data_IF_536603710500
#
_entry.id   IF_536603710500
#
_cell.length_a   1.000
_cell.length_b   1.000
_cell.length_c   1.000
_cell.angle_alpha   90.00
_cell.angle_beta   90.00
_cell.angle_gamma   90.00
#
_symmetry.space_group_name_H-M   'P 1'
#
loop_
_entity.id
_entity.type
_entity.pdbx_description
1 polymer ?
#
# COMPACT_ATOMS: atom_id res chain seq x y z
N UNK A 1 -16.12 8.21 -19.13
CA UNK A 1 -15.21 8.82 -18.15
C UNK A 1 -14.02 9.41 -18.27
N UNK A 2 -13.23 10.15 -17.81
CA UNK A 2 -12.22 10.69 -18.87
C UNK A 2 -10.52 9.60 -19.01
N UNK A 3 -9.60 9.55 -19.69
CA UNK A 3 -8.41 8.68 -19.34
C UNK A 3 -7.91 8.44 -18.63
N UNK A 4 -8.21 6.49 -18.39
CA UNK A 4 -7.36 6.10 -17.45
C UNK A 4 -5.85 6.16 -17.26
N UNK A 5 -5.20 6.47 -16.09
CA UNK A 5 -4.47 5.99 -15.91
C UNK A 5 -3.25 4.56 -16.44
N UNK A 6 -2.37 5.18 -17.07
CA UNK A 6 -1.70 4.27 -17.54
C UNK A 6 -0.97 2.66 -16.87
N UNK A 7 -0.56 1.74 -17.39
CA UNK A 7 -0.60 0.29 -16.32
C UNK A 7 0.10 0.84 -15.28
N UNK A 8 1.73 1.49 -16.16
CA UNK A 8 2.60 1.82 -15.22
C UNK A 8 2.13 3.22 -13.42
N UNK A 9 1.41 4.25 -14.05
CA UNK A 9 0.60 4.76 -12.86
C UNK A 9 -0.41 4.23 -12.37
N UNK A 10 -1.03 3.51 -12.50
CA UNK A 10 -1.60 2.56 -11.80
C UNK A 10 -0.77 1.61 -10.89
N UNK A 11 0.34 1.05 -10.99
CA UNK A 11 1.03 0.15 -10.06
C UNK A 11 1.93 1.56 -9.34
N UNK A 12 2.05 2.55 -9.84
CA UNK A 12 2.72 3.52 -8.93
C UNK A 12 1.54 4.22 -7.71
N UNK A 13 0.29 4.10 -8.21
CA UNK A 13 -0.34 4.87 -7.14
C UNK A 13 -1.23 3.75 -6.17
N UNK A 14 -0.79 2.59 -6.80
CA UNK A 14 -1.72 1.52 -5.71
C UNK A 14 -0.45 1.45 -4.54
N UNK A 15 1.07 1.69 -5.40
CA UNK A 15 1.90 1.25 -4.42
C UNK A 15 2.12 2.04 -3.29
N UNK A 16 1.54 3.69 -3.54
CA UNK A 16 1.90 4.70 -2.87
C UNK A 16 0.70 4.71 -1.77
N UNK A 17 -0.63 4.27 -2.34
CA UNK A 17 -2.12 3.81 -1.34
C UNK A 17 -1.40 2.91 -0.52
N UNK A 18 -0.77 1.47 -0.64
CA UNK A 18 -0.14 0.56 0.32
C UNK A 18 1.08 0.99 1.13
N UNK A 19 1.50 1.93 0.77
CA UNK A 19 3.20 2.49 1.81
C UNK A 19 2.15 3.41 2.57
N UNK A 20 1.24 4.35 2.20
CA UNK A 20 0.44 5.18 3.40
C UNK A 20 -0.09 4.50 3.95
N UNK A 21 -1.06 3.51 3.99
CA UNK A 21 -1.54 2.76 4.88
C UNK A 21 -0.41 1.95 5.38
N UNK A 22 0.28 1.83 5.32
CA UNK A 22 1.37 0.74 6.39
C UNK A 22 1.68 1.97 7.10
N UNK A 23 2.18 3.00 7.20
CA UNK A 23 2.51 4.19 7.85
C UNK A 23 1.38 5.04 8.62
N UNK A 24 0.23 4.99 7.97
CA UNK A 24 -0.57 5.57 9.36
C UNK A 24 -1.26 4.20 10.09
N UNK A 25 -1.12 3.32 9.61
CA UNK A 25 -1.89 1.87 10.58
C UNK A 25 -0.59 1.90 11.75
N UNK A 26 0.51 2.10 11.33
CA UNK A 26 2.23 1.80 12.57
C UNK A 26 1.42 3.28 13.62
N UNK A 27 1.22 4.39 13.22
CA UNK A 27 1.10 5.57 13.78
C UNK A 27 -0.22 5.71 14.39
N UNK A 28 -1.53 5.80 14.63
CA UNK A 28 -2.33 5.37 14.56
C UNK A 28 -3.73 4.27 14.89
N UNK A 29 -2.80 3.13 14.68
CA UNK A 29 -4.15 1.62 14.23
C UNK A 29 -4.55 1.88 12.99
N UNK A 30 -5.28 0.34 12.65
CA UNK A 30 -6.25 0.36 11.76
C UNK A 30 -7.49 0.72 11.89
N UNK A 31 -8.19 1.00 13.36
CA UNK A 31 -9.17 1.83 13.39
C UNK A 31 -9.74 2.81 13.38
N UNK A 32 -8.29 3.79 13.77
CA UNK A 32 -8.31 5.14 12.99
C UNK A 32 -8.28 5.37 11.98
N UNK A 33 -7.30 4.53 11.14
CA UNK A 33 -6.77 5.21 9.87
C UNK A 33 -8.03 5.13 8.87
N UNK A 34 -8.31 6.07 7.83
CA UNK A 34 -9.40 6.08 7.04
C UNK A 34 -9.43 6.00 5.75
N UNK A 35 -9.83 6.27 4.64
CA UNK A 35 -9.60 6.00 3.06
C UNK A 35 -9.42 7.42 2.91
N UNK A 36 -9.96 8.32 3.77
CA UNK A 36 -9.84 9.90 3.57
C UNK A 36 -8.41 10.19 3.77
N UNK A 37 -8.06 10.00 4.81
CA UNK A 37 -6.40 10.09 5.38
C UNK A 37 -5.56 9.15 4.29
N UNK A 38 -5.59 8.24 3.90
CA UNK A 38 -5.21 7.76 3.04
C UNK A 38 -4.82 8.70 1.33
N UNK A 39 -5.91 8.81 1.20
CA UNK A 39 -6.08 9.57 0.56
C UNK A 39 -5.17 10.76 0.07
N UNK A 40 -5.93 11.80 0.96
CA UNK A 40 -4.93 12.70 1.08
C UNK A 40 -3.39 12.43 1.57
N UNK A 41 -2.70 11.66 2.03
CA UNK A 41 -1.42 11.30 2.03
C UNK A 41 -0.92 11.11 0.53
N UNK A 42 -1.59 11.08 0.29
CA UNK A 42 -1.09 9.92 -1.40
C UNK A 42 -1.20 11.15 -2.70
N UNK A 43 -2.28 12.24 -2.03
CA UNK A 43 -2.56 13.18 -3.01
C UNK A 43 -2.96 12.88 -3.77
N UNK A 44 -4.10 11.62 -4.19
CA UNK A 44 -5.34 11.50 -4.79
C UNK A 44 -6.60 11.87 -4.32
N UNK A 45 -7.76 11.96 -4.76
CA UNK A 45 -8.78 11.80 -4.57
C UNK A 45 -9.29 10.45 -4.01
N UNK A 46 -10.68 10.87 -3.02
CA UNK A 46 -11.18 9.31 -2.62
C UNK A 46 -12.01 8.83 -3.38
N UNK A 47 -12.42 9.02 -4.17
CA UNK A 47 -12.73 8.39 -5.95
C UNK A 47 -11.81 7.85 -6.70
N UNK A 48 -10.86 8.19 -6.54
CA UNK A 48 -9.87 7.37 -6.77
C UNK A 48 -9.05 6.25 -6.17
N UNK A 49 -9.20 6.05 -4.75
CA UNK A 49 -8.95 5.04 -4.42
C UNK A 49 -10.12 3.75 -4.47
N UNK A 50 -11.08 3.87 -4.68
CA UNK A 50 -12.45 3.12 -4.97
C UNK A 50 -12.02 2.73 -6.78
N UNK A 51 -10.81 3.03 -7.49
CA UNK A 51 -10.53 2.50 -8.34
C UNK A 51 -9.58 1.19 -8.31
N UNK A 52 -9.02 1.23 -6.89
CA UNK A 52 -8.07 0.36 -6.77
C UNK A 52 -8.70 -0.86 -5.68
N UNK A 53 -9.47 -0.65 -4.81
CA UNK A 53 -10.05 -1.36 -3.69
C UNK A 53 -11.46 -0.82 -3.39
N UNK A 54 -12.52 -1.95 -3.29
CA UNK A 54 -13.78 -1.84 -3.06
C UNK A 54 -14.06 -1.35 -1.62
N UNK A 55 -13.52 -1.92 -0.86
CA UNK A 55 -13.38 -0.95 0.48
C UNK A 55 -12.07 -1.03 1.73
N UNK A 56 -11.99 -0.72 2.44
CA UNK A 56 -10.89 -0.05 3.57
C UNK A 56 -10.51 -1.87 3.76
N UNK A 57 -11.59 -2.74 4.03
CA UNK A 57 -11.43 -4.36 4.73
C UNK A 57 -10.29 -4.68 3.44
N UNK A 58 -10.58 -4.50 2.64
CA UNK A 58 -10.11 -5.26 1.04
C UNK A 58 -8.93 -5.21 1.11
N UNK A 59 -8.23 -3.71 1.17
CA UNK A 59 -7.58 -2.53 0.95
C UNK A 59 -6.42 -3.47 2.31
N UNK A 60 -6.97 -3.37 3.52
CA UNK A 60 -6.11 -3.62 4.92
C UNK A 60 -5.76 -5.06 4.76
N UNK A 61 -6.06 -6.09 3.81
CA UNK A 61 -5.96 -7.16 3.69
C UNK A 61 -4.50 -7.19 2.75
N UNK A 62 -5.00 -6.29 1.64
CA UNK A 62 -3.58 -6.07 0.50
C UNK A 62 -2.41 -5.55 1.21
N UNK A 63 -2.70 -4.34 1.73
CA UNK A 63 -1.67 -3.79 2.68
C UNK A 63 -0.54 -4.67 3.53
N UNK A 64 -1.44 -5.92 4.44
CA UNK A 64 -0.94 -6.84 5.13
C UNK A 64 -0.11 -7.50 4.03
N UNK A 65 -0.28 -8.03 3.22
CA UNK A 65 0.37 -9.12 1.91
C UNK A 65 1.56 -7.94 1.12
N UNK A 66 1.44 -7.02 0.79
CA UNK A 66 2.05 -6.44 0.25
C UNK A 66 3.26 -6.00 1.47
N UNK A 67 3.59 -5.83 2.73
CA UNK A 67 3.88 -5.57 4.17
C UNK A 67 5.03 -7.11 4.22
N UNK A 68 4.02 -8.46 3.87
CA UNK A 68 4.73 -9.50 4.27
C UNK A 68 5.84 -10.11 3.18
N UNK A 69 5.36 -9.26 2.00
CA UNK A 69 6.54 -9.57 0.82
C UNK A 69 7.51 -8.68 0.55
N UNK A 70 7.54 -7.51 1.21
CA UNK A 70 8.33 -6.53 1.38
C UNK A 70 9.81 -6.93 2.91
N UNK A 71 9.16 -7.84 3.18
CA UNK A 71 9.78 -8.01 4.29
C UNK A 71 10.62 -9.20 3.93
N UNK A 72 9.94 -10.06 3.36
CA UNK A 72 10.37 -11.72 2.53
C UNK A 72 11.72 -11.08 1.84
N UNK A 73 11.63 -10.42 1.27
CA UNK A 73 12.42 -10.02 -0.14
C UNK A 73 13.90 -9.43 0.75
N UNK A 74 13.42 -7.79 1.47
CA UNK A 74 14.64 -7.62 2.85
C UNK A 74 15.19 -8.57 3.56
N UNK A 75 15.06 -9.37 3.96
CA UNK A 75 15.06 -11.16 4.97
C UNK A 75 15.72 -11.35 3.91
N UNK A 76 15.74 -12.03 2.80
CA UNK A 76 16.43 -12.91 1.71
C UNK A 76 17.66 -12.00 0.95
N UNK A 77 17.46 -10.78 0.96
CA UNK A 77 18.69 -9.93 0.75
C UNK A 77 19.33 -9.75 2.25
N UNK A 78 19.25 -9.89 3.23
CA UNK A 78 19.77 -9.62 4.12
C UNK A 78 20.99 -11.45 4.42
N UNK A 79 20.44 -12.26 4.17
CA UNK A 79 21.00 -13.69 4.47
C UNK A 79 21.46 -13.92 2.73
N UNK A 80 21.29 -13.12 1.69
CA UNK A 80 22.21 -13.38 0.73
C UNK A 80 23.68 -12.64 0.82
N UNK A 81 23.90 -11.94 1.68
CA UNK A 81 25.41 -11.28 1.86
C UNK A 81 25.87 -11.88 3.18
N UNK A 82 25.21 -12.60 4.28
CA UNK A 82 26.10 -13.27 5.10
C UNK A 82 25.87 -14.73 5.18
N UNK A 83 25.98 -15.07 4.18
CA UNK A 83 26.50 -16.40 4.05
C UNK A 83 26.82 -17.45 4.97
N UNK A 84 25.83 -18.05 6.16
CA UNK A 84 26.04 -19.11 6.79
C UNK A 84 24.17 -19.39 7.36
N UNK A 85 24.21 -20.73 6.90
CA UNK A 85 23.58 -21.67 8.13
C UNK A 85 24.07 -22.82 7.33
#
# INVERSE_FOLDING_TARGET
MAGGFTEKERVEIRQRLLDSGYQLSAEIGIKKMTIAMIAKNTGVAVGTFYNFFASKEEYVVAMIRDTEVKYEKEMASHFSKDGTI
#
